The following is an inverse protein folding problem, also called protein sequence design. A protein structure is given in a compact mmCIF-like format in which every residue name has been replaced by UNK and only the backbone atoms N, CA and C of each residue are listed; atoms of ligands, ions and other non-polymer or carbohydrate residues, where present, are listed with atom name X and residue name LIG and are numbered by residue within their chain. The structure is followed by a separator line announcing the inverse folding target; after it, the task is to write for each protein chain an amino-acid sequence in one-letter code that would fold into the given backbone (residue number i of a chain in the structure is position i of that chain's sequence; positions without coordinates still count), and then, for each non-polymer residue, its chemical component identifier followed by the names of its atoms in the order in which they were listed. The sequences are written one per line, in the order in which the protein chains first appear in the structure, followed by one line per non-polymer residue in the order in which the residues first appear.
data_IF_183555346172
#
_entry.id   IF_183555346172
#
_cell.length_a   1.000
_cell.length_b   1.000
_cell.length_c   1.000
_cell.angle_alpha   90.00
_cell.angle_beta   90.00
_cell.angle_gamma   90.00
#
_symmetry.space_group_name_H-M   'P 1'
#
loop_
_entity.id
_entity.type
_entity.pdbx_description
1 polymer ?
#
# COMPACT_ATOMS: atom_id res chain seq x y z
N UNK A 1 -1.21 10.87 19.35
CA UNK A 1 -0.41 11.19 17.92
C UNK A 1 -1.44 12.45 17.54
N UNK A 2 -0.37 13.35 17.79
CA UNK A 2 -0.47 14.81 17.10
C UNK A 2 0.66 15.46 15.73
N UNK A 3 0.40 15.47 15.01
CA UNK A 3 1.61 15.57 13.84
C UNK A 3 2.25 16.58 14.23
N UNK A 4 1.48 17.97 14.59
CA UNK A 4 2.18 19.19 15.33
C UNK A 4 3.12 19.23 16.23
N UNK A 5 3.11 18.17 17.14
CA UNK A 5 3.99 18.07 18.28
C UNK A 5 5.45 17.14 17.83
N UNK A 6 6.44 17.85 18.31
CA UNK A 6 8.00 17.23 18.01
C UNK A 6 8.47 16.55 19.48
N UNK A 7 9.46 15.57 19.27
CA UNK A 7 10.10 15.22 20.43
C UNK A 7 10.82 16.43 21.70
N UNK A 8 11.13 17.48 21.14
CA UNK A 8 11.90 18.77 21.80
C UNK A 8 10.79 19.67 22.41
N UNK A 9 9.20 19.32 22.10
CA UNK A 9 8.02 20.21 22.75
C UNK A 9 7.59 18.87 24.01
N UNK A 10 7.82 17.69 23.66
CA UNK A 10 7.40 16.66 24.54
C UNK A 10 8.51 16.89 26.01
N UNK A 11 9.88 17.02 25.42
CA UNK A 11 10.91 17.45 26.65
C UNK A 11 10.58 18.57 27.60
N UNK A 12 10.07 19.60 27.20
CA UNK A 12 9.34 20.85 27.34
C UNK A 12 8.40 20.69 29.37
N UNK A 13 7.89 19.26 28.95
CA UNK A 13 6.55 18.77 29.51
C UNK A 13 7.75 17.97 30.79
N UNK A 14 7.91 18.28 31.99
CA UNK A 14 8.96 17.65 32.57
C UNK A 14 7.98 17.07 33.44
N UNK A 15 7.22 16.34 33.70
CA UNK A 15 5.95 15.35 33.85
C UNK A 15 6.23 14.08 33.23
N UNK A 16 6.51 14.16 31.65
CA UNK A 16 6.85 12.95 30.95
C UNK A 16 8.60 12.50 31.15
N UNK A 17 9.10 12.90 31.67
CA UNK A 17 10.17 12.13 32.51
C UNK A 17 11.05 11.62 30.84
N UNK A 18 11.20 12.40 30.11
CA UNK A 18 11.33 12.16 28.44
C UNK A 18 13.38 12.29 28.62
N UNK A 19 13.83 10.84 28.54
CA UNK A 19 15.59 11.22 28.07
C UNK A 19 15.64 12.16 27.06
N UNK A 20 16.94 13.16 27.51
CA UNK A 20 17.57 14.00 26.55
C UNK A 20 18.31 12.80 25.41
N UNK A 21 17.47 12.91 24.38
CA UNK A 21 17.81 11.89 22.79
C UNK A 21 18.98 13.00 22.16
N UNK A 22 20.02 11.97 21.27
CA UNK A 22 20.39 13.12 20.31
C UNK A 22 19.20 13.27 19.37
N UNK A 23 19.90 14.07 18.62
CA UNK A 23 18.67 14.55 17.40
C UNK A 23 18.39 13.69 16.66
N UNK A 24 19.41 12.75 16.19
CA UNK A 24 18.66 11.57 15.24
C UNK A 24 18.15 10.56 15.75
N UNK A 25 17.97 10.28 16.81
CA UNK A 25 17.33 9.05 17.75
C UNK A 25 15.88 10.04 18.16
N UNK A 26 16.02 11.25 18.35
CA UNK A 26 14.84 11.96 18.79
C UNK A 26 14.32 12.13 17.22
N UNK A 27 14.35 12.08 16.42
CA UNK A 27 14.07 12.44 15.05
C UNK A 27 13.23 11.06 14.30
N UNK A 28 13.76 10.03 15.17
CA UNK A 28 13.21 8.31 14.02
C UNK A 28 12.23 8.23 15.34
N UNK A 29 12.17 8.49 16.59
CA UNK A 29 10.87 8.38 17.41
C UNK A 29 10.04 8.87 17.22
N UNK A 30 9.86 10.32 17.02
CA UNK A 30 9.03 11.25 15.94
C UNK A 30 8.41 10.68 14.69
N UNK A 31 9.20 10.04 13.77
CA UNK A 31 9.26 9.81 12.32
C UNK A 31 8.36 8.34 13.04
N UNK A 32 8.78 7.48 13.59
CA UNK A 32 8.47 6.43 13.79
C UNK A 32 6.89 6.61 14.34
N UNK A 33 6.80 6.98 15.55
CA UNK A 33 5.04 7.46 16.26
C UNK A 33 4.29 8.46 15.18
N UNK A 34 4.93 9.39 14.00
CA UNK A 34 3.79 9.61 13.04
C UNK A 34 3.48 8.75 12.30
N UNK A 35 4.71 8.42 12.08
CA UNK A 35 3.89 7.26 10.75
C UNK A 35 3.80 5.60 10.76
N UNK A 36 3.70 5.33 12.25
CA UNK A 36 3.37 3.78 12.95
C UNK A 36 1.87 2.94 12.16
N UNK A 37 1.14 3.82 11.76
CA UNK A 37 -0.64 3.83 11.44
C UNK A 37 -0.73 3.79 10.15
N UNK A 38 -0.22 4.59 9.64
CA UNK A 38 0.72 4.50 7.72
C UNK A 38 1.19 3.02 7.64
N UNK A 39 1.95 2.89 8.15
CA UNK A 39 3.35 1.82 8.06
C UNK A 39 2.67 0.50 8.08
N UNK A 40 1.88 0.26 8.98
CA UNK A 40 1.16 -0.61 9.96
C UNK A 40 0.28 -1.26 8.42
N UNK A 41 -0.76 -0.07 7.85
CA UNK A 41 -1.85 -0.41 7.05
C UNK A 41 -1.20 -0.64 5.85
N UNK A 42 0.03 0.10 5.02
CA UNK A 42 0.98 -0.60 3.94
C UNK A 42 1.13 -2.22 3.82
N UNK A 43 1.65 -2.48 5.48
CA UNK A 43 2.09 -3.63 5.26
C UNK A 43 0.90 -4.94 5.64
N UNK A 44 -0.32 -4.21 6.08
CA UNK A 44 -1.32 -5.31 5.85
C UNK A 44 -1.37 -5.38 4.00
N UNK A 45 -1.49 -4.42 3.63
CA UNK A 45 -1.78 -4.16 1.94
C UNK A 45 -1.33 -5.12 1.35
N UNK A 46 0.21 -5.06 1.68
CA UNK A 46 1.42 -5.68 1.22
C UNK A 46 0.87 -7.61 1.63
N UNK A 47 0.50 -7.74 2.78
CA UNK A 47 0.46 -9.02 3.30
C UNK A 47 -0.72 -9.23 2.30
N UNK A 48 -1.75 -8.50 2.16
CA UNK A 48 -2.70 -8.85 1.54
C UNK A 48 -2.97 -9.38 -0.29
N UNK A 49 -2.03 -8.40 -1.04
CA UNK A 49 -1.29 -8.46 -2.11
C UNK A 49 -0.62 -10.03 -2.06
N UNK A 50 0.20 -9.91 -1.60
CA UNK A 50 1.04 -11.39 -1.54
C UNK A 50 0.08 -12.57 -1.36
N UNK A 51 -0.90 -12.94 -0.56
CA UNK A 51 -2.26 -13.67 -0.60
C UNK A 51 -2.31 -14.25 -1.90
N UNK A 52 -2.50 -13.34 -2.87
CA UNK A 52 -3.47 -12.83 -4.08
C UNK A 52 -2.16 -13.50 -5.11
N UNK A 53 -1.27 -13.58 -5.15
CA UNK A 53 0.16 -13.37 -6.06
C UNK A 53 -0.39 -14.59 -7.43
N UNK A 54 -0.67 -16.05 -6.58
CA UNK A 54 -1.21 -16.69 -7.06
C UNK A 54 -2.80 -16.86 -7.73
N UNK A 55 -3.52 -15.27 -7.64
CA UNK A 55 -4.65 -14.92 -8.18
C UNK A 55 -4.56 -15.16 -9.53
N UNK A 56 -5.36 -16.58 -10.49
CA UNK A 56 -5.38 -16.34 -12.23
C UNK A 56 -6.39 -15.06 -12.64
N UNK A 57 -5.94 -14.22 -13.58
CA UNK A 57 -6.52 -13.95 -14.18
C UNK A 57 -7.40 -14.20 -15.36
N UNK A 58 -8.53 -14.40 -15.20
CA UNK A 58 -9.45 -14.90 -17.01
C UNK A 58 -8.88 -14.44 -18.49
N UNK A 59 -8.53 -14.87 -19.10
CA UNK A 59 -7.92 -14.15 -20.40
C UNK A 59 -8.77 -13.64 -21.01
N UNK A 60 -10.30 -13.58 -20.70
CA UNK A 60 -11.06 -13.09 -21.66
C UNK A 60 -11.38 -11.73 -20.74
N UNK A 61 -10.43 -11.30 -19.42
CA UNK A 61 -10.95 -9.80 -18.82
C UNK A 61 -10.59 -8.41 -19.91
N UNK A 62 -11.71 -8.15 -19.59
CA UNK A 62 -11.46 -6.52 -20.07
C UNK A 62 -11.19 -6.07 -18.90
N UNK A 63 -9.79 -5.05 -19.27
CA UNK A 63 -9.14 -3.80 -18.43
C UNK A 63 -9.99 -3.14 -18.33
N UNK A 64 -10.68 -2.95 -19.27
CA UNK A 64 -11.43 -1.20 -19.69
C UNK A 64 -12.68 -0.93 -18.55
N UNK A 65 -12.99 -2.29 -17.87
CA UNK A 65 -14.34 -2.47 -17.36
C UNK A 65 -13.83 -2.17 -15.45
N UNK A 66 -12.48 -2.38 -15.31
CA UNK A 66 -11.45 -1.75 -14.25
C UNK A 66 -11.96 -0.74 -13.58
N UNK A 67 -13.00 0.24 -13.12
CA UNK A 67 -13.26 1.04 -12.51
C UNK A 67 -11.69 1.54 -12.02
N UNK A 68 -11.21 2.84 -12.25
CA UNK A 68 -10.21 3.36 -11.28
C UNK A 68 -9.03 3.01 -11.75
N UNK A 69 -8.52 2.58 -12.85
CA UNK A 69 -7.46 2.20 -13.44
C UNK A 69 -7.30 3.31 -13.99
N UNK A 70 -5.95 3.69 -14.34
CA UNK A 70 -5.77 4.77 -14.80
C UNK A 70 -5.00 3.83 -16.70
N UNK A 71 -5.16 5.00 -17.48
CA UNK A 71 -5.40 5.21 -18.97
C UNK A 71 -3.84 4.16 -19.02
N UNK A 72 -2.45 4.45 -18.70
CA UNK A 72 -1.03 4.00 -18.34
C UNK A 72 -1.48 2.44 -18.13
N UNK A 73 -1.64 2.25 -16.43
CA UNK A 73 -2.01 0.80 -16.43
C UNK A 73 -2.84 -0.14 -17.38
N UNK A 74 -3.93 0.37 -17.76
CA UNK A 74 -4.75 -0.74 -18.06
C UNK A 74 -4.42 -0.36 -19.95
N UNK A 75 -3.79 0.16 -20.32
CA UNK A 75 -2.60 -0.09 -21.16
C UNK A 75 -1.67 -0.90 -21.36
N UNK A 76 -1.02 -0.98 -20.34
CA UNK A 76 0.19 -1.77 -19.64
C UNK A 76 -0.18 -3.44 -19.73
N UNK A 77 -1.66 -3.61 -18.87
CA UNK A 77 -2.38 -4.51 -18.74
C UNK A 77 -2.77 -5.04 -19.97
N UNK A 78 -3.44 -4.62 -20.41
CA UNK A 78 -4.45 -4.91 -22.13
C UNK A 78 -2.90 -5.58 -22.88
N UNK A 79 -1.79 -4.72 -22.98
CA UNK A 79 -1.10 -5.60 -23.69
C UNK A 79 -0.05 -6.47 -23.08
N UNK A 80 0.15 -6.46 -22.06
CA UNK A 80 0.89 -7.53 -21.38
C UNK A 80 0.00 -8.92 -21.38
N UNK A 81 -1.27 -8.84 -21.03
CA UNK A 81 -2.26 -9.90 -20.38
C UNK A 81 -1.83 -10.75 -19.54
N UNK A 82 -1.24 -10.30 -18.46
CA UNK A 82 -0.79 -11.04 -17.20
C UNK A 82 -1.73 -12.22 -17.07
N UNK A 83 -1.25 -13.20 -16.70
CA UNK A 83 -2.05 -14.89 -16.09
C UNK A 83 -2.49 -14.84 -14.31
N UNK A 84 -1.55 -13.92 -14.03
CA UNK A 84 -1.97 -13.87 -12.34
C UNK A 84 -1.23 -12.57 -11.91
N UNK A 85 -1.98 -12.35 -10.57
CA UNK A 85 -2.28 -10.95 -10.06
C UNK A 85 -0.54 -10.71 -9.90
N UNK A 86 0.06 -12.04 -9.42
CA UNK A 86 1.34 -11.67 -9.22
C UNK A 86 2.27 -11.39 -10.57
N UNK A 87 2.05 -11.69 -11.34
CA UNK A 87 2.29 -11.41 -12.66
C UNK A 87 2.31 -9.83 -13.13
N UNK A 88 0.90 -9.40 -12.63
CA UNK A 88 0.64 -7.91 -13.34
C UNK A 88 1.15 -7.01 -12.28
N UNK A 89 1.73 -7.30 -11.10
CA UNK A 89 2.15 -6.77 -9.64
C UNK A 89 4.19 -6.55 -10.39
N UNK A 90 4.46 -7.35 -11.34
CA UNK A 90 5.97 -7.21 -11.63
C UNK A 90 6.06 -6.28 -12.93
N UNK A 91 4.69 -5.63 -13.60
CA UNK A 91 4.56 -4.77 -14.79
C UNK A 91 5.26 -3.92 -14.19
N UNK A 92 6.53 -2.70 -15.09
CA UNK A 92 6.67 -1.59 -14.61
C UNK A 92 5.45 -0.39 -14.65
N UNK A 93 5.12 -0.15 -13.64
CA UNK A 93 4.24 1.22 -13.41
C UNK A 93 2.84 0.64 -12.64
N UNK A 94 2.80 -0.79 -12.84
CA UNK A 94 1.31 -0.78 -12.06
C UNK A 94 1.66 -0.56 -10.59
N UNK A 95 0.70 -0.59 -9.83
CA UNK A 95 1.08 -0.13 -8.34
C UNK A 95 0.23 -0.87 -8.07
N UNK A 96 0.59 -1.12 -6.72
CA UNK A 96 -0.56 -2.18 -5.41
C UNK A 96 -1.58 -1.08 -5.43
N UNK A 97 -1.87 -0.59 -5.59
CA UNK A 97 -3.44 0.09 -5.68
C UNK A 97 -4.26 -0.33 -6.91
N UNK A 98 -3.51 -0.12 -8.01
CA UNK A 98 -4.18 -0.97 -9.04
C UNK A 98 -4.59 -2.27 -9.30
N UNK A 99 -3.55 -3.12 -8.35
CA UNK A 99 -3.70 -4.71 -8.06
C UNK A 99 -4.99 -4.92 -7.17
N UNK A 100 -4.89 -3.87 -6.40
CA UNK A 100 -6.28 -3.78 -5.31
C UNK A 100 -7.55 -3.64 -6.19
N UNK A 101 -7.72 -2.79 -7.19
CA UNK A 101 -8.95 -2.58 -7.72
C UNK A 101 -9.34 -3.56 -9.00
N UNK A 102 -8.31 -4.75 -8.93
CA UNK A 102 -8.29 -5.80 -9.98
C UNK A 102 -8.98 -6.82 -9.20
N UNK A 103 -8.37 -6.49 -8.26
CA UNK A 103 -8.43 -7.55 -6.94
C UNK A 103 -10.05 -7.51 -6.75
N UNK A 104 -10.70 -6.06 -6.29
CA UNK A 104 -11.67 -5.96 -6.19
C UNK A 104 -12.72 -6.39 -7.56
N UNK A 105 -12.68 -5.85 -8.41
CA UNK A 105 -13.10 -6.02 -9.91
C UNK A 105 -13.30 -7.60 -9.76
N UNK A 106 -12.29 -8.49 -9.87
CA UNK A 106 -12.48 -9.93 -9.62
C UNK A 106 -13.34 -10.49 -8.56
N UNK A 107 -13.68 -10.12 -7.45
CA UNK A 107 -14.55 -10.26 -6.64
C UNK A 107 -15.87 -10.25 -6.95
N UNK A 108 -15.84 -9.42 -7.55
CA UNK A 108 -17.13 -8.58 -7.93
C UNK A 108 -17.62 -9.48 -8.93
N UNK A 109 -16.99 -10.12 -10.02
CA UNK A 109 -17.24 -11.15 -10.93
C UNK A 109 -17.58 -12.11 -10.59
N UNK A 110 -17.40 -12.37 -9.05
CA UNK A 110 -17.64 -13.99 -8.67
C UNK A 110 -16.38 -15.33 -9.04
N UNK A 111 -15.36 -14.45 -9.82
CA UNK A 111 -13.95 -14.96 -10.03
C UNK A 111 -12.93 -15.18 -9.06
N UNK A 112 -13.19 -15.06 -8.17
CA UNK A 112 -12.37 -15.50 -6.85
C UNK A 112 -13.52 -15.27 -5.53
N UNK A 113 -13.46 -16.10 -4.69
CA UNK A 113 -14.10 -16.26 -3.21
C UNK A 113 -13.42 -14.90 -2.10
#
# INVERSE_FOLDING_TARGET
KRPEINYQQLLKISELALPNLGEPVALQVEISSKYAGYIARQKEDIVRLLKHEHTLLPESLDYNGVIGLSNEVMQKLTRVRPASIGQAGRISGVTPAALSLLLVHLKKMKAIA
#
